data_IF_441091712463
#
_entry.id   IF_441091712463
#
_cell.length_a   1.000
_cell.length_b   1.000
_cell.length_c   1.000
_cell.angle_alpha   90.00
_cell.angle_beta   90.00
_cell.angle_gamma   90.00
#
_symmetry.space_group_name_H-M   'P 1'
#
loop_
_entity.id
_entity.type
_entity.pdbx_description
1 polymer ?
#
# COMPACT_ATOMS: atom_id res chain seq x y z
N UNK A 1 -48.76 15.83 4.89
CA UNK A 1 -48.39 16.72 3.72
C UNK A 1 -46.85 17.73 4.48
N UNK A 2 -46.51 16.93 5.74
CA UNK A 2 -45.24 17.79 6.18
C UNK A 2 -44.24 16.88 5.45
N UNK A 3 -43.93 15.72 4.51
CA UNK A 3 -42.95 14.87 4.58
C UNK A 3 -42.67 15.49 2.99
N UNK A 4 -43.20 15.67 2.17
CA UNK A 4 -42.33 16.41 0.26
C UNK A 4 -41.02 17.43 0.85
N UNK A 5 -41.40 18.19 2.19
CA UNK A 5 -40.40 19.64 2.33
C UNK A 5 -39.44 19.19 3.07
N UNK A 6 -38.90 18.50 3.88
CA UNK A 6 -37.42 17.83 4.23
C UNK A 6 -37.02 16.73 3.14
N UNK A 7 -37.78 16.13 2.18
CA UNK A 7 -37.16 15.14 1.22
C UNK A 7 -36.20 16.35 0.19
N UNK A 8 -36.73 17.72 -0.17
CA UNK A 8 -36.34 18.69 -0.85
C UNK A 8 -34.76 19.26 -0.01
N UNK A 9 -34.79 19.73 1.05
CA UNK A 9 -33.74 20.10 1.92
C UNK A 9 -32.27 18.70 1.91
N UNK A 10 -32.83 17.53 1.65
CA UNK A 10 -31.78 16.95 1.54
C UNK A 10 -31.44 16.41 -0.18
N UNK A 11 -31.56 17.50 -1.15
CA UNK A 11 -30.67 17.48 -2.13
C UNK A 11 -29.13 18.09 -1.77
N UNK A 12 -28.40 16.96 -1.03
CA UNK A 12 -27.09 16.77 -0.65
C UNK A 12 -26.48 17.34 -2.05
N UNK A 13 -26.53 18.94 -1.85
CA UNK A 13 -25.37 19.65 -2.78
C UNK A 13 -24.12 19.31 -1.05
N UNK A 14 -23.12 18.16 -1.51
CA UNK A 14 -21.78 17.63 -0.37
C UNK A 14 -21.45 19.05 -0.85
N UNK A 15 -21.26 19.60 0.43
CA UNK A 15 -20.48 21.00 0.77
C UNK A 15 -18.86 20.99 0.32
N UNK A 16 -18.70 21.81 -0.43
CA UNK A 16 -17.07 21.79 -0.52
C UNK A 16 -16.29 21.39 0.52
N UNK A 17 -16.51 20.75 1.90
CA UNK A 17 -16.09 20.50 3.02
C UNK A 17 -16.01 18.71 2.66
N UNK A 18 -17.48 18.45 2.55
CA UNK A 18 -17.56 16.93 2.47
C UNK A 18 -16.99 16.18 1.15
N UNK A 19 -16.78 16.38 -0.16
CA UNK A 19 -16.09 16.51 -1.62
C UNK A 19 -14.44 16.74 -1.33
N UNK A 20 -13.91 17.62 -0.35
CA UNK A 20 -12.75 17.15 -0.09
C UNK A 20 -12.32 16.28 1.24
N UNK A 21 -12.97 15.99 2.14
CA UNK A 21 -12.71 14.54 2.86
C UNK A 21 -13.50 13.30 1.97
N UNK A 22 -13.98 13.01 1.10
CA UNK A 22 -13.74 12.01 0.36
C UNK A 22 -13.19 11.74 -0.79
N UNK A 23 -12.57 13.01 -1.08
CA UNK A 23 -11.19 13.04 -2.17
C UNK A 23 -10.00 12.47 -0.91
N UNK A 24 -9.87 13.46 -0.37
CA UNK A 24 -8.80 12.88 1.04
C UNK A 24 -8.53 11.07 1.13
N UNK A 25 -9.72 10.76 1.48
CA UNK A 25 -9.57 9.41 2.28
C UNK A 25 -9.09 8.46 1.10
N UNK A 26 -10.17 8.78 -0.60
CA UNK A 26 -9.75 7.92 -1.43
C UNK A 26 -8.42 7.89 -1.91
N UNK A 27 -7.85 9.66 -1.59
CA UNK A 27 -6.10 9.33 -2.27
C UNK A 27 -5.27 8.63 -1.44
N UNK A 28 -5.40 8.71 0.14
CA UNK A 28 -4.56 7.78 1.27
C UNK A 28 -5.50 6.32 0.69
N UNK A 29 -6.07 6.06 0.70
CA UNK A 29 -6.69 4.46 -0.13
C UNK A 29 -5.45 4.34 -1.16
N UNK A 30 -5.69 4.98 -2.58
CA UNK A 30 -5.05 4.89 -3.65
C UNK A 30 -3.61 4.92 -3.29
N UNK A 31 -3.10 5.80 -2.64
CA UNK A 31 -1.72 6.08 -1.85
C UNK A 31 -0.94 4.72 -1.37
N UNK A 32 -1.84 3.89 -0.73
CA UNK A 32 -1.42 3.07 0.46
C UNK A 32 -1.52 1.07 -0.59
N UNK A 33 -1.93 1.35 -1.31
CA UNK A 33 -2.45 -0.04 -2.48
C UNK A 33 -1.41 0.05 -3.66
N UNK A 34 -1.36 1.40 -4.08
CA UNK A 34 -0.52 2.07 -5.82
C UNK A 34 1.13 1.43 -5.09
N UNK A 35 1.32 1.97 -4.13
CA UNK A 35 3.13 2.43 -3.56
C UNK A 35 3.77 1.06 -3.56
N UNK A 36 2.44 -0.04 -2.38
CA UNK A 36 2.96 -1.66 -2.18
C UNK A 36 3.43 -2.62 -3.45
N UNK A 37 1.98 -2.32 -4.28
CA UNK A 37 1.91 -3.07 -5.73
C UNK A 37 2.92 -2.51 -6.52
N UNK A 38 3.49 -1.52 -6.84
CA UNK A 38 4.23 -1.13 -7.86
C UNK A 38 5.73 -1.46 -7.70
N UNK A 39 6.35 -1.50 -6.17
CA UNK A 39 7.29 -1.74 -5.57
C UNK A 39 8.14 -3.32 -6.07
N UNK A 40 6.47 -4.10 -5.49
CA UNK A 40 6.70 -5.73 -5.35
C UNK A 40 6.36 -6.82 -6.55
N UNK A 41 5.29 -6.04 -7.42
CA UNK A 41 4.47 -7.04 -8.19
C UNK A 41 5.49 -7.68 -9.45
N UNK A 42 6.68 -6.68 -9.99
CA UNK A 42 7.65 -6.70 -10.65
C UNK A 42 8.25 -8.14 -10.23
N UNK A 43 8.73 -8.40 -9.25
CA UNK A 43 9.52 -9.68 -8.66
C UNK A 43 8.38 -10.91 -8.54
N UNK A 44 7.29 -10.60 -8.23
CA UNK A 44 6.30 -11.79 -8.06
C UNK A 44 5.84 -12.32 -9.28
N UNK A 45 5.89 -11.37 -10.18
CA UNK A 45 5.43 -12.12 -11.98
C UNK A 45 7.07 -12.29 -12.66
N UNK A 46 7.70 -11.89 -11.54
CA UNK A 46 9.73 -12.86 -12.29
C UNK A 46 9.84 -13.94 -11.44
N UNK A 47 8.82 -14.18 -10.54
CA UNK A 47 8.71 -15.58 -9.34
C UNK A 47 7.63 -16.53 -10.26
N UNK A 48 6.41 -16.19 -10.34
CA UNK A 48 5.46 -17.02 -10.99
C UNK A 48 5.22 -17.39 -12.21
N UNK A 49 5.68 -16.49 -12.59
CA UNK A 49 5.25 -16.26 -14.29
C UNK A 49 3.39 -15.12 -14.41
N UNK A 50 3.80 -15.14 -15.77
CA UNK A 50 2.57 -14.22 -16.55
C UNK A 50 1.16 -15.05 -16.16
N UNK A 51 1.37 -16.16 -16.43
CA UNK A 51 -0.03 -16.56 -15.99
C UNK A 51 -0.85 -16.63 -14.41
N UNK A 52 0.11 -17.37 -13.97
CA UNK A 52 -0.06 -17.96 -12.37
C UNK A 52 0.04 -16.55 -11.88
N UNK A 53 1.20 -15.64 -11.59
CA UNK A 53 0.81 -14.17 -11.22
C UNK A 53 -0.23 -13.19 -11.60
N UNK A 54 -0.97 -13.50 -12.61
CA UNK A 54 -2.60 -12.98 -12.97
C UNK A 54 -3.47 -13.42 -12.38
N UNK A 55 -3.42 -14.84 -12.23
CA UNK A 55 -4.52 -15.56 -11.75
C UNK A 55 -4.62 -15.10 -10.00
N UNK A 56 -3.66 -15.21 -9.04
CA UNK A 56 -3.12 -14.98 -7.57
C UNK A 56 -3.90 -13.49 -7.77
N UNK A 57 -3.33 -12.10 -8.47
CA UNK A 57 -3.76 -10.87 -8.44
C UNK A 57 -5.25 -10.79 -8.87
N UNK A 58 -5.55 -11.79 -9.58
CA UNK A 58 -6.74 -11.54 -9.75
C UNK A 58 -7.65 -11.76 -8.55
N UNK A 59 -7.37 -12.91 -8.13
CA UNK A 59 -8.08 -13.74 -7.15
C UNK A 59 -7.78 -12.86 -5.77
N UNK A 60 -6.56 -12.01 -5.34
CA UNK A 60 -5.95 -11.22 -4.02
C UNK A 60 -7.45 -10.02 -4.31
N UNK A 61 -7.65 -10.01 -5.71
CA UNK A 61 -8.25 -8.29 -5.86
C UNK A 61 -9.69 -8.61 -6.13
N UNK A 62 -10.51 -9.95 -6.12
CA UNK A 62 -11.91 -9.90 -6.00
C UNK A 62 -11.96 -10.23 -4.40
N UNK A 63 -11.25 -11.10 -3.76
CA UNK A 63 -11.36 -11.29 -2.04
C UNK A 63 -11.61 -9.87 -1.45
N UNK A 64 -9.79 -9.17 -1.90
CA UNK A 64 -10.29 -7.69 -1.61
C UNK A 64 -11.53 -7.11 -1.62
N UNK A 65 -12.06 -6.74 -2.39
CA UNK A 65 -13.07 -5.95 -3.11
C UNK A 65 -14.42 -6.98 -2.08
N UNK A 66 -14.53 -7.98 -1.77
CA UNK A 66 -15.39 -8.61 -1.22
C UNK A 66 -15.15 -8.60 0.21
N UNK A 67 -14.11 -8.08 1.07
CA UNK A 67 -13.97 -8.13 2.33
C UNK A 67 -14.09 -6.69 2.76
N UNK A 68 -13.59 -5.58 1.77
CA UNK A 68 -13.89 -4.46 1.77
C UNK A 68 -15.53 -4.33 1.90
N UNK A 69 -16.35 -4.66 0.84
CA UNK A 69 -17.88 -5.06 1.54
C UNK A 69 -18.35 -5.15 2.80
N UNK A 70 -17.77 -6.60 3.29
CA UNK A 70 -17.83 -7.38 4.43
C UNK A 70 -17.55 -6.33 5.57
N UNK A 71 -16.33 -6.24 5.32
CA UNK A 71 -15.94 -4.48 6.58
C UNK A 71 -16.51 -3.70 6.87
N UNK A 72 -16.72 -3.00 5.73
CA UNK A 72 -18.10 -1.69 5.32
C UNK A 72 -19.31 -1.97 6.10
N UNK A 73 -19.95 -2.99 5.43
CA UNK A 73 -21.24 -3.28 6.24
C UNK A 73 -20.99 -3.72 7.82
N UNK A 74 -20.34 -4.17 8.56
CA UNK A 74 -20.13 -4.30 9.58
C UNK A 74 -19.86 -3.29 10.63
N UNK A 75 -18.84 -2.16 9.65
CA UNK A 75 -18.88 -0.77 10.62
C UNK A 75 -20.02 0.10 10.18
N UNK A 76 -20.83 -0.18 9.18
CA UNK A 76 -21.91 0.59 9.43
C UNK A 76 -22.98 0.11 10.45
N UNK A 77 -23.18 -1.41 10.60
CA UNK A 77 -23.83 -2.35 11.98
C UNK A 77 -23.63 -2.03 13.70
N UNK A 78 -22.41 -1.63 13.50
CA UNK A 78 -21.71 -1.65 14.69
C UNK A 78 -21.21 -0.22 15.25
N UNK A 79 -21.13 1.09 14.20
CA UNK A 79 -20.97 1.61 14.76
C UNK A 79 -19.28 1.97 15.32
N UNK A 80 -18.69 1.23 14.64
CA UNK A 80 -17.46 0.82 15.54
C UNK A 80 -16.07 1.95 14.83
N UNK A 81 -15.45 2.49 15.70
CA UNK A 81 -14.43 3.47 15.28
C UNK A 81 -12.88 2.93 14.64
N UNK A 82 -12.71 1.67 15.70
CA UNK A 82 -11.45 0.61 15.53
C UNK A 82 -11.92 -0.41 15.07
N UNK A 83 -10.79 -1.28 14.40
CA UNK A 83 -11.19 -2.62 14.04
C UNK A 83 -11.09 -3.51 15.77
N UNK A 84 -10.80 -2.89 16.31
CA UNK A 84 -10.69 -3.48 17.69
C UNK A 84 -12.15 -3.70 18.52
N UNK A 85 -12.80 -3.00 18.55
CA UNK A 85 -14.28 -2.37 18.70
C UNK A 85 -14.86 -2.69 17.66
N UNK A 86 -14.57 -3.19 16.34
CA UNK A 86 -15.75 -3.66 15.37
C UNK A 86 -15.56 -5.35 16.40
N UNK A 87 -14.84 -5.79 15.64
CA UNK A 87 -14.11 -7.33 16.26
C UNK A 87 -15.35 -7.46 18.04
N UNK A 88 -15.17 -6.60 18.92
CA UNK A 88 -15.87 -7.18 19.79
C UNK A 88 -17.03 -6.73 20.18
N UNK A 89 -17.84 -6.22 19.06
CA UNK A 89 -19.13 -5.92 18.89
C UNK A 89 -19.50 -7.42 18.33
N UNK A 90 -19.04 -7.46 17.27
CA UNK A 90 -19.34 -8.67 15.87
C UNK A 90 -19.22 -10.05 16.66
N UNK A 91 -18.26 -10.05 17.76
CA UNK A 91 -17.66 -11.54 18.01
C UNK A 91 -16.83 -11.61 19.29
N UNK A 92 -16.21 -12.39 19.78
CA UNK A 92 -16.02 -12.80 21.11
C UNK A 92 -14.31 -11.81 21.25
N UNK A 93 -14.50 -11.88 22.89
CA UNK A 93 -13.14 -10.91 23.07
C UNK A 93 -11.84 -11.36 23.00
N UNK A 94 -11.60 -13.08 23.14
CA UNK A 94 -10.05 -13.02 22.81
C UNK A 94 -10.01 -13.15 21.30
N UNK A 95 -11.24 -13.14 20.45
CA UNK A 95 -10.58 -13.19 19.02
C UNK A 95 -10.42 -11.61 18.64
N UNK A 96 -11.01 -11.20 19.15
CA UNK A 96 -10.56 -9.55 18.73
C UNK A 96 -9.65 -9.27 19.61
N UNK A 97 -8.91 -9.60 20.70
CA UNK A 97 -7.72 -9.31 20.95
C UNK A 97 -6.40 -10.28 20.19
N UNK A 98 -6.78 -11.26 19.63
CA UNK A 98 -6.13 -12.08 18.53
C UNK A 98 -5.63 -11.46 17.14
N UNK A 99 -7.11 -11.19 16.55
CA UNK A 99 -6.72 -10.23 15.19
C UNK A 99 -6.13 -9.04 15.73
N UNK A 100 -6.51 -8.35 17.17
CA UNK A 100 -5.74 -6.91 17.03
C UNK A 100 -3.88 -7.33 17.22
N UNK A 101 -3.45 -8.56 17.86
CA UNK A 101 -1.93 -8.95 17.92
C UNK A 101 -1.55 -9.01 16.28
N UNK A 102 -2.29 -9.60 15.37
CA UNK A 102 -1.96 -10.03 14.19
C UNK A 102 -1.93 -8.54 13.87
N UNK A 103 -2.70 -7.88 13.63
CA UNK A 103 -2.86 -6.31 12.86
C UNK A 103 -1.47 -5.28 13.13
N UNK A 104 -1.12 -5.57 14.50
CA UNK A 104 0.08 -5.03 15.17
C UNK A 104 0.92 -5.33 14.27
N UNK A 105 1.34 -6.61 14.61
CA UNK A 105 2.69 -7.46 13.53
C UNK A 105 2.77 -7.08 12.86
N UNK A 106 1.34 -6.87 11.50
CA UNK A 106 1.55 -6.35 10.11
C UNK A 106 2.32 -5.06 9.64
N UNK A 107 0.89 -4.18 10.65
CA UNK A 107 1.94 -2.63 10.82
C UNK A 107 3.29 -2.37 11.23
N UNK A 108 4.05 -3.41 11.82
CA UNK A 108 5.42 -3.36 12.32
C UNK A 108 6.10 -4.18 11.19
N UNK A 109 5.21 -5.45 10.48
CA UNK A 109 6.18 -5.88 9.56
C UNK A 109 6.14 -4.65 8.07
N UNK A 110 5.24 -4.10 7.87
CA UNK A 110 5.00 -2.94 6.72
C UNK A 110 6.08 -1.95 7.20
N UNK A 111 6.44 -1.18 8.35
CA UNK A 111 7.45 -0.63 9.15
C UNK A 111 8.87 -0.97 8.55
N UNK A 112 8.96 -2.40 8.80
CA UNK A 112 10.03 -2.51 7.98
C UNK A 112 10.77 -2.72 6.97
N UNK A 113 9.36 -3.22 6.06
CA UNK A 113 9.48 -3.08 4.73
C UNK A 113 9.94 -1.43 4.19
N UNK A 114 8.96 -0.52 4.34
CA UNK A 114 9.38 0.65 4.16
C UNK A 114 11.13 1.16 4.69
N UNK A 115 11.48 1.14 6.42
CA UNK A 115 12.80 1.31 5.92
C UNK A 115 13.71 0.37 5.40
N UNK A 116 13.88 -0.62 5.02
CA UNK A 116 14.28 -1.43 4.31
C UNK A 116 14.73 -0.48 2.58
N UNK A 117 13.25 -0.43 2.07
CA UNK A 117 13.09 0.29 0.94
C UNK A 117 13.71 1.71 0.60
N UNK A 118 13.17 2.56 1.92
CA UNK A 118 13.63 3.66 2.02
C UNK A 118 15.31 3.96 1.74
N UNK A 119 15.83 2.77 3.02
CA UNK A 119 17.56 2.56 2.48
C UNK A 119 17.99 1.85 1.93
N UNK A 120 17.30 1.84 0.67
CA UNK A 120 17.94 1.17 -0.60
C UNK A 120 18.46 1.92 -1.58
N UNK A 121 17.07 3.14 -1.80
CA UNK A 121 17.17 4.50 -2.33
C UNK A 121 18.13 5.29 -1.79
N UNK A 122 17.98 5.27 -0.43
CA UNK A 122 19.16 6.36 0.42
C UNK A 122 20.52 5.68 -0.20
N UNK A 123 20.95 4.45 -0.48
CA UNK A 123 22.33 4.36 -0.77
C UNK A 123 22.12 4.17 -2.31
N UNK A 124 21.39 4.07 -3.08
CA UNK A 124 21.50 4.01 -4.11
C UNK A 124 22.07 5.90 -4.76
N UNK A 125 20.87 6.57 -4.11
CA UNK A 125 21.58 7.86 -4.71
C UNK A 125 22.71 8.63 -3.61
N UNK A 126 23.01 8.53 -3.07
CA UNK A 126 24.29 8.02 -2.10
C UNK A 126 25.62 7.64 -3.51
N UNK A 127 25.75 6.14 -3.72
CA UNK A 127 26.20 5.79 -4.68
C UNK A 127 26.15 7.04 -6.44
N UNK A 128 25.26 7.17 -6.46
CA UNK A 128 24.77 7.95 -7.89
C UNK A 128 25.79 9.26 -7.72
N UNK A 129 25.81 9.76 -6.44
CA UNK A 129 26.59 11.39 -5.76
C UNK A 129 28.06 11.66 -6.06
N UNK A 130 28.51 10.03 -5.51
CA UNK A 130 29.82 9.52 -5.08
C UNK A 130 30.39 9.33 -6.30
N UNK A 131 29.48 8.28 -7.00
CA UNK A 131 30.33 7.87 -8.27
C UNK A 131 31.29 6.41 -7.49
N UNK A 132 30.63 6.43 -6.71
CA UNK A 132 31.15 4.86 -6.43
C UNK A 132 31.05 3.75 -7.49
N UNK A 133 32.23 3.59 -8.21
CA UNK A 133 32.31 1.94 -8.71
C UNK A 133 31.14 0.92 -8.39
N UNK A 134 30.59 0.23 -9.05
CA UNK A 134 29.88 -1.05 -8.81
C UNK A 134 30.94 -2.17 -8.16
N UNK A 135 30.38 -2.51 -7.12
CA UNK A 135 31.38 -3.47 -6.34
C UNK A 135 31.22 -4.81 -7.16
N UNK A 136 31.83 -4.86 -7.68
CA UNK A 136 31.84 -6.55 -8.89
C UNK A 136 31.83 -7.91 -8.47
N UNK A 137 32.76 -7.58 -7.66
CA UNK A 137 33.32 -8.98 -6.86
C UNK A 137 34.75 -9.01 -5.86
N UNK A 138 34.92 -7.64 -5.19
CA UNK A 138 35.99 -7.27 -4.36
C UNK A 138 35.12 -7.77 -3.06
N UNK A 139 35.74 -8.33 -2.08
CA UNK A 139 35.17 -9.32 -1.15
C UNK A 139 35.22 -7.52 0.04
N UNK A 140 36.24 -6.45 -0.04
CA UNK A 140 36.34 -5.64 0.78
C UNK A 140 35.37 -4.35 0.39
N UNK A 141 35.43 -4.29 -0.96
CA UNK A 141 34.53 -3.82 -1.72
C UNK A 141 32.73 -4.23 -1.06
N UNK A 142 32.72 -5.47 -1.13
CA UNK A 142 31.14 -5.76 -0.52
C UNK A 142 31.02 -5.74 1.10
N UNK A 143 32.43 -5.57 1.75
CA UNK A 143 32.31 -5.34 3.47
C UNK A 143 31.61 -4.09 3.22
N UNK A 144 32.25 -2.69 2.56
CA UNK A 144 32.32 -1.43 2.92
C UNK A 144 30.77 -1.00 2.25
N UNK A 145 30.39 -1.72 1.71
CA UNK A 145 29.07 -1.57 1.14
C UNK A 145 27.91 -1.76 1.88
N UNK A 146 27.98 -3.27 2.45
CA UNK A 146 27.13 -3.60 3.41
C UNK A 146 27.69 -2.79 4.98
N UNK A 147 28.22 -2.01 5.57
CA UNK A 147 28.25 -1.63 6.79
C UNK A 147 28.10 -0.28 6.05
N UNK A 148 28.09 0.51 4.86
CA UNK A 148 27.35 1.76 4.62
C UNK A 148 25.59 1.42 4.31
N UNK A 149 25.57 0.43 3.87
CA UNK A 149 23.84 -0.13 4.13
C UNK A 149 23.37 -0.54 5.16
N UNK A 150 24.01 -0.86 6.23
CA UNK A 150 23.54 -1.09 7.59
C UNK A 150 23.65 0.30 8.39
N UNK A 151 24.36 1.13 8.16
CA UNK A 151 24.28 2.76 8.89
C UNK A 151 23.32 3.19 8.32
N UNK A 152 23.20 3.34 6.80
CA UNK A 152 21.65 3.91 6.31
C UNK A 152 20.44 3.35 7.08
N UNK A 153 20.23 2.44 7.21
CA UNK A 153 19.47 1.64 7.58
C UNK A 153 19.11 1.94 8.75
N UNK A 154 19.90 1.81 9.87
CA UNK A 154 19.72 2.40 10.97
C UNK A 154 19.41 3.62 11.54
N UNK A 155 19.97 4.79 10.45
CA UNK A 155 19.56 6.12 10.62
C UNK A 155 18.06 6.31 10.07
N UNK A 156 17.57 5.18 9.16
CA UNK A 156 16.14 5.65 8.74
C UNK A 156 14.98 4.79 9.63
N UNK A 157 15.70 3.83 9.80
CA UNK A 157 14.90 3.14 11.12
C UNK A 157 14.61 3.64 12.44
N UNK A 158 15.73 4.35 13.32
CA UNK A 158 15.52 5.21 14.66
C UNK A 158 15.35 6.47 14.45
N UNK A 159 15.78 6.69 13.25
CA UNK A 159 15.69 9.04 13.83
C UNK A 159 14.91 9.22 12.69
N UNK A 160 14.56 8.60 11.31
CA UNK A 160 13.73 9.52 10.10
C UNK A 160 12.53 8.87 10.92
N UNK A 161 11.72 7.49 10.97
CA UNK A 161 10.39 7.02 11.01
C UNK A 161 9.60 7.30 12.27
N UNK A 162 10.71 7.38 13.67
CA UNK A 162 9.88 7.80 14.90
C UNK A 162 9.53 9.61 14.92
N UNK A 163 10.75 9.91 13.86
CA UNK A 163 10.13 11.55 13.41
C UNK A 163 9.08 11.87 12.89
N UNK A 164 9.07 11.25 11.98
CA UNK A 164 7.40 11.09 11.46
C UNK A 164 6.20 11.04 12.20
N UNK A 165 6.19 10.12 13.06
CA UNK A 165 4.53 9.73 14.63
C UNK A 165 4.52 11.54 14.88
N UNK A 166 5.99 12.69 15.16
CA UNK A 166 5.51 13.69 16.01
C UNK A 166 4.89 14.40 14.67
N UNK A 167 4.98 14.18 13.79
CA UNK A 167 4.01 15.15 12.31
C UNK A 167 2.24 14.53 12.45
N UNK A 168 1.58 15.49 13.85
CA UNK A 168 0.25 15.23 14.20
C UNK A 168 -0.79 16.12 13.46
N UNK A 169 -0.34 16.87 12.12
CA UNK A 169 -1.00 17.71 11.15
C UNK A 169 -2.05 16.98 10.27
N UNK A 170 -2.64 16.85 10.10
CA UNK A 170 -3.96 16.42 9.06
C UNK A 170 -3.37 17.00 7.39
N UNK A 171 -2.88 18.74 7.36
CA UNK A 171 -2.62 19.23 6.60
C UNK A 171 -1.33 18.96 5.52
N UNK A 172 -0.24 18.13 6.65
CA UNK A 172 0.69 17.90 6.42
C UNK A 172 0.65 16.42 5.81
N UNK A 173 -0.01 15.68 6.04
CA UNK A 173 -0.06 14.23 5.89
C UNK A 173 -1.12 14.52 4.21
N UNK A 174 -2.02 15.00 3.90
CA UNK A 174 -2.23 15.41 2.47
C UNK A 174 -1.61 16.03 1.82
N UNK A 175 -0.83 16.66 1.82
CA UNK A 175 0.33 17.07 1.17
C UNK A 175 1.11 16.53 1.26
N UNK A 176 1.75 15.76 1.57
CA UNK A 176 2.68 14.46 1.62
C UNK A 176 1.62 13.44 0.41
N UNK A 177 0.92 13.36 0.96
CA UNK A 177 0.07 12.17 0.00
C UNK A 177 -0.39 12.33 -1.38
N UNK A 178 -0.54 13.67 -1.27
CA UNK A 178 -0.65 14.33 -2.79
C UNK A 178 0.69 14.32 -3.39
N UNK A 179 2.25 14.83 -2.80
CA UNK A 179 2.85 14.41 -3.85
C UNK A 179 3.59 12.92 -4.11
N UNK A 180 2.93 12.13 -3.22
CA UNK A 180 3.39 10.60 -3.31
C UNK A 180 2.65 10.33 -4.07
N UNK A 181 1.47 10.76 -5.20
CA UNK A 181 0.71 10.14 -5.87
C UNK A 181 1.35 10.76 -7.22
N UNK A 182 2.14 11.97 -7.38
CA UNK A 182 2.94 12.64 -8.26
C UNK A 182 4.11 11.77 -8.91
N UNK A 183 4.70 11.70 -7.94
CA UNK A 183 6.22 10.98 -7.72
C UNK A 183 5.61 9.20 -8.36
N UNK A 184 4.42 8.55 -7.67
CA UNK A 184 3.92 7.51 -8.39
C UNK A 184 3.76 7.38 -9.68
N UNK A 185 2.74 8.41 -10.28
CA UNK A 185 2.54 8.55 -11.68
C UNK A 185 3.87 9.08 -12.28
N UNK A 186 4.96 9.13 -12.06
CA UNK A 186 6.09 9.47 -12.52
C UNK A 186 6.86 8.51 -13.11
N UNK A 187 6.81 7.20 -11.63
CA UNK A 187 7.39 6.09 -11.49
C UNK A 187 6.42 4.97 -12.77
N UNK A 188 5.53 4.96 -12.90
CA UNK A 188 4.75 4.27 -13.62
C UNK A 188 5.48 4.80 -15.34
N UNK A 189 5.45 5.83 -15.21
CA UNK A 189 5.33 6.33 -16.87
C UNK A 189 6.84 5.92 -17.27
N UNK A 190 8.02 5.99 -16.22
CA UNK A 190 9.14 5.90 -16.14
C UNK A 190 9.08 4.32 -16.49
N UNK A 191 9.05 3.55 -16.00
CA UNK A 191 8.94 1.87 -15.86
C UNK A 191 8.31 1.52 -17.46
N UNK A 192 7.20 1.95 -17.73
CA UNK A 192 6.29 2.00 -19.27
C UNK A 192 7.11 1.98 -20.33
N UNK A 193 7.70 3.52 -20.09
CA UNK A 193 8.67 4.28 -21.07
C UNK A 193 9.85 3.29 -21.24
N UNK A 194 11.15 2.89 -20.47
CA UNK A 194 11.89 1.99 -19.72
C UNK A 194 11.40 1.01 -20.61
N UNK A 195 10.35 0.21 -20.44
CA UNK A 195 9.94 -1.72 -20.55
C UNK A 195 9.68 -1.08 -21.99
N UNK A 196 9.00 -0.23 -22.86
CA UNK A 196 8.95 -0.27 -24.28
C UNK A 196 10.22 -0.01 -24.93
N UNK A 197 11.27 0.38 -24.03
CA UNK A 197 12.88 0.95 -24.99
C UNK A 197 13.09 -0.05 -24.98
N UNK A 198 13.34 -1.11 -23.51
CA UNK A 198 14.18 -2.51 -23.85
C UNK A 198 13.81 -3.20 -24.33
N UNK A 199 12.00 -3.43 -24.96
CA UNK A 199 11.62 -4.24 -25.76
C UNK A 199 12.16 -3.81 -27.32
N UNK A 200 11.68 -2.35 -27.62
CA UNK A 200 12.64 -2.20 -28.83
C UNK A 200 14.04 -2.48 -28.88
N UNK A 201 15.26 -2.22 -28.20
CA UNK A 201 16.53 -2.35 -27.94
C UNK A 201 16.82 -3.13 -28.15
N UNK A 202 16.56 -3.98 -27.07
CA UNK A 202 16.72 -5.54 -26.52
C UNK A 202 17.93 -5.34 -25.25
N UNK A 203 18.28 -4.10 -25.05
CA UNK A 203 19.03 -4.13 -23.72
C UNK A 203 18.29 -2.58 -22.80
N UNK A 204 18.65 -2.64 -21.94
CA UNK A 204 18.13 -1.50 -20.98
C UNK A 204 19.26 -0.57 -20.94
N UNK A 205 19.04 1.07 -21.07
CA UNK A 205 20.21 1.74 -21.49
C UNK A 205 20.17 2.55 -20.04
N UNK A 206 21.75 2.27 -19.95
CA UNK A 206 22.36 2.96 -18.93
C UNK A 206 22.44 1.99 -17.82
N UNK A 207 22.06 0.64 -18.28
CA UNK A 207 22.38 0.10 -16.69
C UNK A 207 23.13 -1.15 -17.42
N UNK A 208 24.25 -1.48 -17.57
CA UNK A 208 25.32 -1.92 -17.93
C UNK A 208 24.84 -3.69 -17.24
N UNK A 209 24.80 -4.08 -16.39
CA UNK A 209 24.59 -4.77 -15.59
C UNK A 209 23.00 -5.53 -15.70
N UNK A 210 21.88 -5.10 -16.87
CA UNK A 210 20.84 -5.87 -17.04
C UNK A 210 20.75 -6.80 -17.60
N UNK A 211 20.90 -7.97 -16.65
CA UNK A 211 20.86 -9.41 -17.21
C UNK A 211 19.14 -9.91 -17.59
N UNK A 212 18.70 -10.13 -18.43
CA UNK A 212 17.35 -10.23 -18.57
C UNK A 212 17.11 -11.91 -17.89
N UNK A 213 16.40 -11.88 -16.80
CA UNK A 213 16.41 -13.12 -16.23
C UNK A 213 15.89 -14.12 -17.54
N UNK A 214 17.18 -15.37 -17.36
CA UNK A 214 16.42 -16.84 -18.19
C UNK A 214 15.92 -18.17 -17.09
N UNK A 215 14.93 -18.67 -17.81
CA UNK A 215 13.89 -18.45 -18.97
C UNK A 215 13.27 -17.22 -18.76
N UNK A 216 13.05 -16.52 -19.91
CA UNK A 216 12.21 -15.43 -20.08
C UNK A 216 10.55 -15.67 -20.41
N UNK A 217 10.47 -16.48 -19.35
CA UNK A 217 9.27 -17.31 -18.58
C UNK A 217 8.75 -18.37 -20.02
N UNK A 218 8.12 -19.31 -19.49
CA UNK A 218 7.61 -19.68 -18.44
C UNK A 218 8.70 -20.52 -17.13
N UNK A 219 9.28 -19.82 -16.61
CA UNK A 219 9.50 -20.76 -15.27
C UNK A 219 8.25 -22.04 -14.43
N UNK A 220 8.67 -23.20 -14.30
CA UNK A 220 7.31 -23.92 -13.75
C UNK A 220 8.44 -23.64 -12.22
N UNK A 221 7.21 -22.44 -11.17
CA UNK A 221 7.83 -21.76 -10.03
C UNK A 221 7.35 -23.46 -9.10
N UNK A 222 8.11 -23.09 -7.95
CA UNK A 222 8.48 -24.22 -7.29
C UNK A 222 6.85 -23.84 -6.07
N UNK A 223 7.03 -24.81 -5.87
CA UNK A 223 5.39 -25.14 -4.78
C UNK A 223 5.62 -24.16 -3.61
N UNK A 224 6.61 -24.01 -2.75
CA UNK A 224 6.97 -23.02 -2.18
C UNK A 224 7.16 -21.70 -2.37
N UNK A 225 7.61 -21.15 -3.81
CA UNK A 225 7.15 -20.20 -4.07
C UNK A 225 5.75 -19.38 -4.15
N UNK A 226 4.75 -20.32 -4.96
CA UNK A 226 3.26 -20.34 -5.11
C UNK A 226 2.88 -20.23 -3.62
N UNK A 227 3.02 -20.86 -2.97
CA UNK A 227 2.80 -20.11 -1.60
C UNK A 227 3.20 -18.71 -0.93
N UNK A 228 4.55 -19.09 -0.60
CA UNK A 228 5.30 -17.96 0.01
C UNK A 228 4.37 -16.52 -1.10
N UNK A 229 4.73 -16.40 -2.10
CA UNK A 229 3.92 -15.45 -3.48
C UNK A 229 2.47 -14.73 -3.00
N UNK A 230 1.70 -16.01 -2.63
CA UNK A 230 0.36 -16.09 -2.49
C UNK A 230 0.06 -15.13 -0.89
N UNK A 231 0.33 -15.21 0.03
CA UNK A 231 0.50 -14.43 0.54
C UNK A 231 0.73 -13.35 0.69
N UNK A 232 1.88 -12.64 -0.13
CA UNK A 232 2.29 -11.75 -0.92
C UNK A 232 1.60 -10.62 -1.29
N UNK A 233 0.52 -11.41 -2.13
CA UNK A 233 -0.36 -10.90 -3.18
C UNK A 233 -1.14 -10.15 -2.56
N UNK A 234 -1.51 -10.91 -1.19
CA UNK A 234 -3.03 -10.64 -0.49
C UNK A 234 -2.24 -9.12 0.24
N UNK A 235 -0.75 -9.21 0.56
CA UNK A 235 -0.19 -8.40 1.49
C UNK A 235 -0.54 -7.00 1.11
N UNK A 236 0.00 -6.75 -0.28
CA UNK A 236 -0.39 -5.73 -1.78
C UNK A 236 -1.33 -5.24 -1.35
N UNK A 237 -2.72 -5.57 -1.03
CA UNK A 237 -4.22 -5.05 -0.78
C UNK A 237 -4.45 -4.98 0.28
N UNK A 238 -3.91 -4.99 1.41
CA UNK A 238 -3.86 -5.11 2.90
C UNK A 238 -4.81 -3.97 3.23
N UNK A 239 -5.67 -3.34 3.34
CA UNK A 239 -6.54 -1.87 3.56
C UNK A 239 -7.29 -2.76 4.79
N UNK A 240 -7.60 -3.49 5.17
CA UNK A 240 -8.29 -4.19 6.36
C UNK A 240 -8.15 -3.42 7.64
N UNK A 241 -7.33 -3.56 8.07
CA UNK A 241 -7.27 -2.47 9.42
C UNK A 241 -7.67 -1.28 9.32
N UNK A 242 -7.69 -0.61 8.12
CA UNK A 242 -7.34 1.03 8.20
C UNK A 242 -9.29 1.49 7.53
N UNK A 243 -9.44 0.48 7.06
CA UNK A 243 -11.38 0.67 7.02
C UNK A 243 -12.21 1.52 8.08
N UNK A 244 -12.12 0.91 8.89
CA UNK A 244 -12.98 1.59 10.24
C UNK A 244 -12.60 2.24 10.67
N UNK A 245 -11.18 3.33 10.94
CA UNK A 245 -10.98 4.55 11.53
C UNK A 245 -11.30 5.40 10.43
N UNK A 246 -11.38 5.18 8.91
CA UNK A 246 -11.40 5.87 7.85
C UNK A 246 -12.72 5.99 7.43
N UNK A 247 -13.91 4.80 7.67
CA UNK A 247 -15.14 4.53 7.02
C UNK A 247 -15.51 5.83 8.52
N UNK A 248 -15.06 5.92 9.81
CA UNK A 248 -15.96 7.08 10.92
C UNK A 248 -15.11 8.36 10.38
N UNK A 249 -13.90 8.40 9.62
CA UNK A 249 -13.95 10.03 9.46
C UNK A 249 -15.03 10.00 8.37
N UNK A 250 -14.95 9.59 7.10
CA UNK A 250 -15.34 9.85 5.66
C UNK A 250 -17.16 9.94 6.30
N UNK A 251 -18.09 9.05 7.51
CA UNK A 251 -19.28 9.13 7.59
C UNK A 251 -19.46 10.54 8.34
N UNK A 252 -18.70 10.59 9.09
CA UNK A 252 -18.53 12.16 9.99
C UNK A 252 -20.27 12.55 10.60
N UNK A 253 -20.96 11.87 10.80
CA UNK A 253 -22.36 12.25 11.64
C UNK A 253 -23.35 10.74 11.80
N UNK A 254 -23.86 10.62 12.71
CA UNK A 254 -24.46 9.52 13.25
C UNK A 254 -25.81 9.53 12.38
N UNK A 255 -26.32 10.59 12.17
CA UNK A 255 -27.51 10.76 11.27
C UNK A 255 -27.42 10.64 9.87
N UNK A 256 -26.14 10.58 8.83
CA UNK A 256 -25.76 10.31 8.07
C UNK A 256 -25.29 9.15 7.69
N UNK A 257 -25.37 8.62 8.63
CA UNK A 257 -24.94 6.61 9.11
C UNK A 257 -26.88 6.60 8.62
N UNK A 258 -27.82 6.86 9.20
CA UNK A 258 -29.19 6.28 8.86
C UNK A 258 -29.40 6.53 8.06
N UNK A 259 -29.30 7.63 6.91
CA UNK A 259 -29.33 8.19 5.64
C UNK A 259 -29.05 7.12 4.61
N UNK A 260 -27.50 7.03 4.67
CA UNK A 260 -27.10 5.89 3.38
C UNK A 260 -27.68 4.26 3.33
N UNK A 261 -27.89 3.94 4.66
CA UNK A 261 -28.53 2.33 5.17
C UNK A 261 -29.95 2.73 4.84
N UNK A 262 -30.63 3.80 5.05
CA UNK A 262 -32.23 3.91 4.51
C UNK A 262 -32.76 3.73 2.91
N UNK A 263 -31.82 3.95 2.13
CA UNK A 263 -31.73 3.93 0.29
C UNK A 263 -30.47 3.04 0.33
N UNK A 264 -31.60 2.07 0.84
CA UNK A 264 -30.78 0.78 -0.12
C UNK A 264 -30.52 1.22 -1.76
N UNK A 265 -29.04 0.55 -1.86
CA UNK A 265 -28.65 0.59 -3.23
C UNK A 265 -27.81 -0.85 -3.29
#
# INVERSE_FOLDING_TARGET
>A
MKLKSQQRKCKLDAGPADKRKISGSTMMFVNNCVGDVILTIACRFGQLGLPLGALLLTIAFLYEVWAFRVIGKACAYSQAGDLLDLIKKCYNKNLAIFVDICAVLMLFAVQICYTLVISSYVHQAYDFFTKTPSCDLDPECLKQFKKTESLIRLIIGFAVLPFEDFITSVSILNFISSFAVVFVLITLVCIVFRGVQTLISGQLPFNDVFVPRKPVVPYQPGIFDIFTDFTGMFAMFSLQPVIPPLYEELVGNSEVKKYILGKGI
#
